data_IF_120785867014
#
_entry.id   IF_120785867014
#
_cell.length_a   1.000
_cell.length_b   1.000
_cell.length_c   1.000
_cell.angle_alpha   90.00
_cell.angle_beta   90.00
_cell.angle_gamma   90.00
#
_symmetry.space_group_name_H-M   'P 1'
#
loop_
_entity.id
_entity.type
_entity.pdbx_description
1 polymer ?
#
# COMPACT_ATOMS: atom_id res chain seq x y z
N UNK A 1 -12.83 38.10 16.28
CA UNK A 1 -12.89 36.18 16.30
C UNK A 1 -11.61 36.26 16.47
N UNK A 2 -10.56 36.15 17.40
CA UNK A 2 -9.24 35.80 17.94
C UNK A 2 -9.08 34.17 17.82
N UNK A 3 -8.33 33.43 16.48
CA UNK A 3 -8.26 32.34 16.25
C UNK A 3 -6.58 32.44 16.54
N UNK A 4 -6.43 30.88 16.86
CA UNK A 4 -5.49 30.38 17.65
C UNK A 4 -4.94 28.78 16.28
N UNK A 5 -3.77 28.74 15.88
CA UNK A 5 -3.31 27.60 15.67
C UNK A 5 -3.41 25.87 16.26
N UNK A 6 -4.38 25.42 16.72
CA UNK A 6 -4.88 24.07 16.86
C UNK A 6 -5.31 23.51 16.14
N UNK A 7 -4.76 21.67 16.04
CA UNK A 7 -4.86 20.62 15.17
C UNK A 7 -6.02 20.02 15.52
N UNK A 8 -6.96 19.31 14.83
CA UNK A 8 -6.25 18.20 13.70
C UNK A 8 -7.68 18.03 12.85
N UNK A 9 -7.17 17.65 11.65
CA UNK A 9 -8.44 17.19 10.54
C UNK A 9 -7.37 16.24 9.74
N UNK A 10 -8.15 14.77 9.60
CA UNK A 10 -7.71 13.51 9.38
C UNK A 10 -7.47 13.88 7.48
N UNK A 11 -6.24 13.46 7.05
CA UNK A 11 -5.95 13.44 5.35
C UNK A 11 -5.60 12.11 5.64
N UNK A 12 -5.57 11.37 4.54
CA UNK A 12 -5.46 10.16 4.01
C UNK A 12 -4.02 10.32 3.72
N UNK A 13 -3.06 9.43 4.28
CA UNK A 13 -2.33 8.79 4.12
C UNK A 13 -1.37 7.75 3.26
N UNK A 14 -0.93 6.97 2.43
CA UNK A 14 -0.62 5.66 2.06
C UNK A 14 0.75 5.75 2.78
N UNK A 15 0.77 4.60 3.95
CA UNK A 15 2.51 4.18 4.70
C UNK A 15 1.93 2.95 4.52
N UNK A 16 3.85 2.44 4.13
CA UNK A 16 3.87 1.12 4.05
C UNK A 16 4.40 0.81 5.80
N UNK A 17 3.70 -0.70 5.60
CA UNK A 17 3.93 -1.28 7.47
C UNK A 17 4.16 -2.69 7.34
N UNK A 18 5.32 -3.12 7.66
CA UNK A 18 5.25 -4.60 8.02
C UNK A 18 4.75 -5.54 9.04
N UNK A 19 4.05 -6.26 8.86
CA UNK A 19 2.74 -6.68 9.35
C UNK A 19 3.55 -8.04 10.19
N UNK A 20 3.33 -8.45 11.60
CA UNK A 20 4.62 -9.71 12.46
C UNK A 20 3.63 -11.11 11.96
N UNK A 21 2.48 -11.14 11.36
CA UNK A 21 2.30 -12.22 11.23
C UNK A 21 1.49 -12.83 10.16
N UNK A 22 2.25 -11.96 9.10
CA UNK A 22 2.06 -12.52 7.18
C UNK A 22 3.26 -11.66 6.53
N UNK A 23 3.51 -12.66 5.97
CA UNK A 23 4.97 -12.29 4.73
C UNK A 23 4.70 -11.60 4.02
N UNK A 24 3.24 -10.65 3.39
CA UNK A 24 2.91 -10.02 2.40
C UNK A 24 2.77 -8.11 3.20
N UNK A 25 4.05 -7.60 2.28
CA UNK A 25 4.12 -6.05 2.53
C UNK A 25 2.40 -5.75 2.20
N UNK A 26 2.65 -5.18 2.94
CA UNK A 26 0.60 -4.28 3.49
C UNK A 26 0.98 -2.52 3.06
N UNK A 27 0.10 -2.38 2.32
CA UNK A 27 -0.46 -0.63 2.18
C UNK A 27 -1.49 -0.06 2.72
N UNK A 28 -1.40 0.58 3.92
CA UNK A 28 -2.38 0.74 4.56
C UNK A 28 -2.88 2.14 4.45
N UNK A 29 -4.21 2.69 4.39
CA UNK A 29 -4.47 4.12 4.34
C UNK A 29 -4.69 4.44 6.11
N UNK A 30 -3.64 5.31 6.51
CA UNK A 30 -3.57 5.65 7.83
C UNK A 30 -4.09 7.54 7.80
N UNK A 31 -5.33 7.63 8.47
CA UNK A 31 -5.29 9.24 8.74
C UNK A 31 -4.50 9.69 9.51
N UNK A 32 -3.69 10.99 9.08
CA UNK A 32 -2.64 11.75 9.73
C UNK A 32 -4.03 13.23 9.67
N UNK A 33 -3.21 13.31 11.29
CA UNK A 33 -3.82 14.73 11.70
C UNK A 33 -3.35 15.45 11.32
N UNK A 34 -3.84 17.05 10.92
CA UNK A 34 -2.86 18.03 10.42
C UNK A 34 -3.77 19.32 11.05
N UNK A 35 -2.81 20.41 11.10
CA UNK A 35 -3.30 21.56 11.99
C UNK A 35 -4.11 22.22 10.71
N UNK A 36 -5.28 22.98 12.27
CA UNK A 36 -6.06 23.70 11.46
C UNK A 36 -6.06 25.11 12.35
N UNK A 37 -6.82 26.31 12.48
CA UNK A 37 -7.53 26.92 12.99
C UNK A 37 -8.78 26.63 13.80
N UNK A 38 -8.91 27.05 15.52
CA UNK A 38 -9.78 26.93 16.03
C UNK A 38 -9.64 28.30 16.50
N UNK A 39 -10.78 28.54 17.71
CA UNK A 39 -11.13 29.58 18.41
C UNK A 39 -10.31 29.32 19.97
N UNK A 40 -9.53 30.13 20.59
CA UNK A 40 -9.01 30.18 21.71
C UNK A 40 -10.43 30.01 22.88
N UNK A 41 -9.78 28.76 23.71
CA UNK A 41 -10.47 28.71 24.65
C UNK A 41 -11.45 27.07 24.33
N UNK A 42 -11.61 26.87 22.99
CA UNK A 42 -11.82 25.87 22.43
C UNK A 42 -11.55 24.10 21.68
N UNK A 43 -11.44 22.89 22.64
CA UNK A 43 -10.37 22.19 22.09
C UNK A 43 -11.55 21.83 20.54
N UNK A 44 -10.34 21.65 19.86
CA UNK A 44 -11.02 21.08 18.30
C UNK A 44 -11.28 19.60 18.54
N UNK A 45 -12.38 18.59 18.40
CA UNK A 45 -12.98 17.38 17.98
C UNK A 45 -12.26 17.25 16.61
N UNK A 46 -11.67 16.11 16.59
CA UNK A 46 -11.37 15.16 15.18
C UNK A 46 -11.63 13.89 15.28
N UNK A 47 -13.02 13.31 14.45
CA UNK A 47 -14.04 12.55 14.06
C UNK A 47 -13.23 11.61 13.54
N UNK A 48 -12.11 11.02 13.45
CA UNK A 48 -12.00 9.76 12.76
C UNK A 48 -12.61 8.58 12.64
N UNK A 49 -12.55 8.57 11.18
CA UNK A 49 -13.30 6.96 11.10
C UNK A 49 -12.53 5.89 10.44
N UNK A 50 -11.00 5.55 10.92
CA UNK A 50 -10.16 4.57 10.01
C UNK A 50 -10.69 3.55 9.64
N UNK A 51 -10.78 3.57 7.94
CA UNK A 51 -11.20 2.59 7.21
C UNK A 51 -10.29 2.35 6.62
N UNK A 52 -9.67 1.10 7.49
CA UNK A 52 -8.36 0.37 6.48
C UNK A 52 -8.85 -0.33 5.34
N UNK A 53 -8.16 0.21 3.98
CA UNK A 53 -8.08 -0.71 3.05
C UNK A 53 -6.86 -0.79 2.97
N UNK A 54 -6.99 -2.58 2.62
CA UNK A 54 -5.58 -2.42 2.41
C UNK A 54 -5.47 -3.05 0.99
N UNK A 55 -3.85 -2.80 0.32
CA UNK A 55 -3.88 -3.28 -0.89
C UNK A 55 -1.91 -3.72 -0.72
N UNK A 56 -2.26 -4.59 -1.46
CA UNK A 56 -0.94 -6.09 -0.98
C UNK A 56 -0.25 -5.29 -2.56
N UNK A 57 1.26 -5.71 -2.25
CA UNK A 57 2.27 -5.53 -3.38
C UNK A 57 3.33 -6.87 -3.51
N UNK A 58 2.83 -7.10 -4.75
CA UNK A 58 3.42 -8.15 -5.15
C UNK A 58 4.70 -7.70 -6.30
N UNK A 59 5.61 -8.60 -5.28
CA UNK A 59 6.99 -7.58 -5.86
C UNK A 59 8.45 -8.99 -6.95
N UNK A 60 8.90 -8.68 -8.02
CA UNK A 60 9.65 -9.65 -8.58
C UNK A 60 10.43 -9.27 -8.83
N UNK A 61 12.03 -9.47 -8.56
CA UNK A 61 12.86 -9.08 -8.59
C UNK A 61 14.00 -10.41 -9.72
N UNK A 62 14.24 -9.57 -10.57
CA UNK A 62 15.68 -10.21 -11.16
C UNK A 62 17.08 -9.95 -10.44
N UNK A 63 17.75 -11.45 -10.20
CA UNK A 63 18.98 -10.65 -8.94
C UNK A 63 20.02 -10.36 -10.06
N UNK A 64 20.01 -11.56 -11.18
CA UNK A 64 21.52 -10.82 -11.92
C UNK A 64 21.42 -9.18 -12.67
N UNK A 65 19.95 -8.95 -13.06
CA UNK A 65 20.24 -7.25 -13.50
C UNK A 65 19.94 -6.34 -12.74
N UNK A 66 19.10 -6.80 -11.53
CA UNK A 66 18.48 -5.64 -10.56
C UNK A 66 17.15 -5.17 -11.17
N UNK A 67 16.43 -5.74 -12.22
CA UNK A 67 15.37 -5.25 -12.42
C UNK A 67 14.49 -5.78 -11.68
N UNK A 68 13.61 -5.19 -11.12
CA UNK A 68 12.28 -5.31 -10.03
C UNK A 68 10.95 -4.79 -10.76
N UNK A 69 10.09 -5.46 -10.60
CA UNK A 69 8.53 -5.00 -10.98
C UNK A 69 7.93 -5.51 -9.89
N UNK A 70 6.68 -4.43 -9.64
CA UNK A 70 5.78 -4.36 -8.48
C UNK A 70 4.47 -4.29 -8.95
N UNK A 71 3.30 -4.69 -8.19
CA UNK A 71 1.99 -4.68 -8.55
C UNK A 71 0.87 -4.54 -7.09
N UNK A 72 -0.02 -3.53 -7.84
CA UNK A 72 -0.78 -2.98 -6.06
C UNK A 72 -2.26 -3.87 -6.37
N UNK A 73 -2.32 -4.92 -5.80
CA UNK A 73 -3.87 -5.68 -5.79
C UNK A 73 -4.37 -5.70 -4.81
N UNK A 74 -5.60 -5.28 -4.46
CA UNK A 74 -6.40 -5.82 -3.47
C UNK A 74 -6.34 -7.45 -3.12
N UNK A 75 -7.05 -8.00 -2.08
CA UNK A 75 -6.69 -8.93 -1.57
C UNK A 75 -5.23 -10.49 -1.83
N UNK A 76 -4.70 -10.59 -0.75
CA UNK A 76 -3.99 -11.65 -1.84
C UNK A 76 -4.96 -13.00 -1.66
N UNK A 77 -5.68 -13.65 -2.64
CA UNK A 77 -5.61 -14.74 -2.64
C UNK A 77 -5.46 -15.87 -3.61
N UNK A 78 -5.26 -16.90 -4.41
CA UNK A 78 -4.76 -17.70 -5.65
C UNK A 78 -5.47 -16.97 -6.80
N UNK A 79 -6.27 -16.49 -6.89
CA UNK A 79 -7.24 -16.40 -8.28
C UNK A 79 -6.06 -14.96 -8.56
N UNK A 80 -6.05 -13.97 -7.76
CA UNK A 80 -5.09 -12.79 -8.06
C UNK A 80 -3.70 -12.69 -8.09
N UNK A 81 -3.35 -13.71 -7.17
CA UNK A 81 -1.89 -14.21 -7.20
C UNK A 81 -2.02 -15.08 -9.27
N UNK A 82 -2.66 -15.94 -9.06
CA UNK A 82 -2.52 -16.89 -10.81
C UNK A 82 -2.68 -15.62 -11.52
N UNK A 83 -3.59 -14.32 -11.76
CA UNK A 83 -3.96 -13.40 -13.16
C UNK A 83 -2.35 -12.39 -12.56
N UNK A 84 -1.91 -12.44 -11.29
CA UNK A 84 -0.17 -11.67 -11.50
C UNK A 84 0.69 -12.54 -12.54
N UNK A 85 0.64 -13.53 -12.13
CA UNK A 85 2.19 -14.53 -13.06
C UNK A 85 1.40 -14.42 -14.07
N UNK A 86 0.35 -14.57 -14.90
CA UNK A 86 -0.14 -14.44 -15.96
C UNK A 86 0.30 -13.17 -17.08
N UNK A 87 0.19 -12.21 -16.13
CA UNK A 87 0.16 -10.87 -16.52
C UNK A 87 2.06 -10.70 -16.57
N UNK A 88 2.92 -11.28 -15.11
CA UNK A 88 4.13 -10.96 -16.08
C UNK A 88 4.75 -12.03 -17.02
N UNK A 89 3.84 -12.94 -16.63
CA UNK A 89 4.55 -14.13 -18.09
C UNK A 89 4.32 -13.36 -19.72
N UNK A 90 3.32 -12.63 -19.58
CA UNK A 90 2.92 -12.18 -21.19
C UNK A 90 3.95 -10.67 -20.58
N UNK A 91 4.36 -10.13 -19.63
CA UNK A 91 4.89 -9.04 -20.31
C UNK A 91 6.46 -9.29 -20.39
N UNK A 92 7.18 -10.08 -19.73
CA UNK A 92 8.41 -10.61 -19.61
C UNK A 92 8.72 -11.75 -21.16
N UNK A 93 7.61 -11.74 -22.03
CA UNK A 93 7.64 -12.78 -23.46
C UNK A 93 7.66 -14.22 -22.68
N UNK A 94 6.78 -14.57 -21.63
CA UNK A 94 6.83 -16.34 -21.76
C UNK A 94 6.39 -17.19 -23.03
N UNK A 95 7.23 -18.17 -23.21
CA UNK A 95 6.61 -19.32 -24.68
C UNK A 95 7.18 -19.99 -24.34
N UNK A 96 6.98 -20.82 -25.77
CA UNK A 96 7.55 -22.28 -26.28
C UNK A 96 8.99 -22.04 -26.00
N UNK A 97 9.99 -20.97 -26.27
CA UNK A 97 11.29 -20.80 -26.47
C UNK A 97 12.23 -19.71 -24.94
N UNK A 98 11.10 -19.66 -24.24
CA UNK A 98 11.31 -18.76 -23.30
C UNK A 98 10.83 -19.36 -21.92
N UNK A 99 11.55 -19.67 -21.03
CA UNK A 99 11.09 -20.02 -19.57
C UNK A 99 11.42 -19.37 -18.48
N UNK A 100 10.45 -18.58 -17.44
CA UNK A 100 11.18 -18.02 -16.42
C UNK A 100 10.84 -18.71 -15.71
N UNK A 101 11.81 -19.03 -14.58
CA UNK A 101 11.73 -19.57 -13.53
C UNK A 101 11.62 -18.23 -12.14
N UNK A 102 10.59 -18.49 -11.54
CA UNK A 102 9.87 -17.54 -10.74
C UNK A 102 10.54 -18.46 -9.07
N UNK A 103 11.01 -18.00 -8.26
CA UNK A 103 11.30 -18.19 -6.81
C UNK A 103 10.89 -17.47 -6.13
N UNK A 104 9.44 -18.23 -4.85
CA UNK A 104 8.72 -17.62 -4.07
C UNK A 104 8.85 -18.39 -2.44
N UNK A 105 9.12 -17.68 -1.66
CA UNK A 105 9.13 -17.71 -0.35
C UNK A 105 7.66 -18.32 0.06
#
# INVERSE_FOLDING_TARGET
MRLTKHQRRPRLELKLRPHPDNLGHRLGLKPVYRRVWAPRGKTPLAWVRPRYRWLYVYGFARPSTGESEFWLLPPVNAAAFSEVLRQFARLRGSGERKLLLVILD
#
